data_IF_273027890921
#
_entry.id   IF_273027890921
#
_cell.length_a   1.000
_cell.length_b   1.000
_cell.length_c   1.000
_cell.angle_alpha   90.00
_cell.angle_beta   90.00
_cell.angle_gamma   90.00
#
_symmetry.space_group_name_H-M   'P 1'
#
loop_
_entity.id
_entity.type
_entity.pdbx_description
1 polymer ?
#
# COMPACT_ATOMS: atom_id res chain seq x y z
N UNK A 1 38.47 -2.26 9.52
CA UNK A 1 39.14 -3.48 9.08
C UNK A 1 38.47 -4.41 10.10
N UNK A 2 37.17 -4.72 8.55
CA UNK A 2 37.07 -6.53 8.84
C UNK A 2 36.70 -7.12 7.41
N UNK A 3 38.39 -7.21 7.19
CA UNK A 3 38.45 -8.15 6.51
C UNK A 3 37.79 -9.75 6.21
N UNK A 4 37.20 -9.90 6.61
CA UNK A 4 36.20 -11.17 6.61
C UNK A 4 35.83 -11.83 5.00
N UNK A 5 37.11 -12.51 4.13
CA UNK A 5 37.11 -13.24 3.56
C UNK A 5 36.51 -14.21 3.62
N UNK A 6 36.23 -14.85 2.72
CA UNK A 6 35.91 -16.53 2.33
C UNK A 6 37.03 -17.24 2.89
N UNK A 7 38.34 -17.16 2.87
CA UNK A 7 39.76 -17.79 3.46
C UNK A 7 39.57 -17.95 5.10
N UNK A 8 38.92 -16.71 5.45
CA UNK A 8 38.58 -16.58 6.86
C UNK A 8 37.99 -17.60 7.35
N UNK A 9 36.48 -17.46 6.92
CA UNK A 9 35.51 -18.45 7.19
C UNK A 9 35.70 -19.65 7.09
N UNK A 10 36.75 -20.24 6.42
CA UNK A 10 36.48 -21.19 5.97
C UNK A 10 37.96 -21.91 7.17
N UNK A 11 38.88 -21.01 8.08
CA UNK A 11 40.12 -21.10 8.62
C UNK A 11 38.88 -21.85 10.47
N UNK A 12 37.76 -20.09 10.08
CA UNK A 12 37.26 -20.47 11.29
C UNK A 12 36.17 -21.48 11.53
N UNK A 13 36.02 -22.43 9.97
CA UNK A 13 35.19 -23.29 10.09
C UNK A 13 35.81 -24.31 10.31
N UNK A 14 36.55 -25.02 10.33
CA UNK A 14 37.99 -25.62 10.45
C UNK A 14 38.23 -26.16 11.94
N UNK A 15 38.65 -24.70 12.16
CA UNK A 15 38.79 -24.87 13.98
C UNK A 15 37.86 -24.87 14.60
N UNK A 16 35.92 -24.28 14.18
CA UNK A 16 35.05 -24.85 14.75
C UNK A 16 34.29 -26.31 14.95
N UNK A 17 34.98 -27.05 13.88
CA UNK A 17 34.52 -28.16 13.66
C UNK A 17 35.60 -29.01 14.85
N UNK A 18 36.93 -28.30 14.95
CA UNK A 18 38.06 -29.15 15.52
C UNK A 18 37.41 -29.22 17.25
N UNK A 19 37.13 -27.66 17.51
CA UNK A 19 37.26 -27.39 18.81
C UNK A 19 35.43 -27.62 19.59
N UNK A 20 34.64 -27.62 18.84
CA UNK A 20 33.00 -27.87 19.45
C UNK A 20 32.85 -29.41 18.36
N UNK A 21 33.44 -29.62 17.64
CA UNK A 21 32.78 -31.03 16.73
C UNK A 21 32.49 -30.82 15.96
N UNK A 22 32.10 -31.69 14.50
CA UNK A 22 31.47 -32.11 13.49
C UNK A 22 29.94 -31.86 13.49
N UNK A 23 29.64 -32.23 14.92
CA UNK A 23 28.18 -32.90 14.93
C UNK A 23 27.84 -31.59 15.55
N UNK A 24 28.56 -31.01 16.07
CA UNK A 24 27.62 -30.35 17.10
C UNK A 24 27.56 -28.61 16.69
N UNK A 25 28.34 -27.98 15.76
CA UNK A 25 28.42 -26.82 15.29
C UNK A 25 27.31 -26.96 14.70
N UNK A 26 26.79 -27.48 13.68
CA UNK A 26 25.53 -27.30 12.51
C UNK A 26 24.23 -27.29 13.95
N UNK A 27 24.68 -27.84 15.19
CA UNK A 27 23.12 -27.53 16.13
C UNK A 27 23.47 -26.15 16.62
N UNK A 28 24.88 -25.95 16.94
CA UNK A 28 25.25 -24.32 17.86
C UNK A 28 24.41 -23.49 16.74
N UNK A 29 24.97 -23.69 15.70
CA UNK A 29 24.80 -22.26 14.35
C UNK A 29 23.04 -22.54 14.35
N UNK A 30 22.54 -23.46 14.24
CA UNK A 30 20.65 -23.20 14.13
C UNK A 30 20.74 -22.67 15.28
N UNK A 31 20.55 -23.21 16.68
CA UNK A 31 20.54 -22.30 17.46
C UNK A 31 20.44 -21.12 17.43
N UNK A 32 22.03 -20.53 17.56
CA UNK A 32 22.30 -19.40 17.44
C UNK A 32 21.02 -18.24 16.43
N UNK A 33 21.20 -19.55 15.29
CA UNK A 33 20.55 -18.49 13.99
C UNK A 33 18.66 -18.04 14.54
N UNK A 34 18.35 -19.29 14.99
CA UNK A 34 17.00 -19.11 16.25
C UNK A 34 16.86 -17.71 16.78
N UNK A 35 18.10 -17.62 17.25
CA UNK A 35 17.99 -16.49 18.62
C UNK A 35 18.47 -14.98 17.72
N UNK A 36 18.86 -15.04 16.97
CA UNK A 36 19.50 -13.80 16.39
C UNK A 36 18.20 -13.33 14.81
N UNK A 37 17.48 -14.33 14.82
CA UNK A 37 16.27 -14.20 13.93
C UNK A 37 14.99 -13.78 14.53
N UNK A 38 15.13 -14.27 15.90
CA UNK A 38 14.28 -13.87 16.93
C UNK A 38 14.02 -12.50 17.33
N UNK A 39 15.70 -11.73 17.69
CA UNK A 39 16.09 -10.96 17.87
C UNK A 39 15.33 -10.10 16.19
N UNK A 40 16.25 -9.83 15.27
CA UNK A 40 15.70 -9.11 13.97
C UNK A 40 14.30 -9.03 13.85
N UNK A 41 13.56 -9.99 14.39
CA UNK A 41 11.93 -10.01 14.21
C UNK A 41 11.58 -9.12 15.25
N UNK A 42 11.70 -8.96 16.07
CA UNK A 42 11.23 -8.04 17.36
C UNK A 42 12.01 -6.88 17.18
N UNK A 43 12.87 -6.46 16.61
CA UNK A 43 13.84 -5.05 16.15
C UNK A 43 13.12 -4.58 15.25
N UNK A 44 12.59 -5.68 13.85
CA UNK A 44 11.72 -4.79 13.09
C UNK A 44 9.96 -4.80 13.17
N UNK A 45 9.74 -5.11 14.05
CA UNK A 45 8.54 -5.14 14.52
C UNK A 45 8.60 -3.57 15.47
N UNK A 46 9.27 -3.14 15.81
CA UNK A 46 9.56 -2.02 16.70
C UNK A 46 9.66 -1.23 15.75
N UNK A 47 10.54 -1.14 14.59
CA UNK A 47 10.81 -0.22 13.47
C UNK A 47 9.59 0.00 12.99
N UNK A 48 8.72 -0.68 12.61
CA UNK A 48 7.54 -0.99 11.92
C UNK A 48 6.73 -0.03 12.79
N UNK A 49 6.64 -0.04 13.94
CA UNK A 49 5.37 0.11 14.94
C UNK A 49 5.71 2.10 14.96
N UNK A 50 7.13 2.18 14.88
CA UNK A 50 7.97 3.97 14.92
C UNK A 50 7.46 4.31 13.64
N UNK A 51 8.05 3.35 12.78
CA UNK A 51 7.81 4.03 11.15
C UNK A 51 6.48 4.44 10.73
N UNK A 52 5.10 3.86 11.79
CA UNK A 52 3.82 3.53 11.62
C UNK A 52 3.66 5.42 12.61
N UNK A 53 4.66 5.50 13.64
CA UNK A 53 3.46 6.58 14.11
C UNK A 53 4.14 7.93 13.28
N UNK A 54 5.44 8.04 13.19
CA UNK A 54 6.05 9.05 12.25
C UNK A 54 5.23 9.30 10.91
N UNK A 55 5.04 7.90 10.30
CA UNK A 55 4.01 8.63 9.31
C UNK A 55 3.26 9.08 9.87
N UNK A 56 2.07 8.84 10.81
CA UNK A 56 0.95 9.18 11.14
C UNK A 56 1.25 10.43 11.63
N UNK A 57 2.41 10.97 12.44
CA UNK A 57 2.03 12.50 12.27
C UNK A 57 2.74 13.23 11.25
N UNK A 58 3.78 12.64 9.99
CA UNK A 58 3.74 13.61 8.65
C UNK A 58 2.44 13.40 8.01
N UNK A 59 1.84 12.66 7.69
CA UNK A 59 0.28 12.60 7.38
C UNK A 59 -0.88 13.36 7.89
N UNK A 60 -0.38 13.48 8.87
CA UNK A 60 -1.51 14.68 10.00
C UNK A 60 -0.93 16.21 9.33
N UNK A 61 0.34 15.59 9.93
CA UNK A 61 0.79 17.59 9.44
C UNK A 61 0.59 17.71 7.98
N UNK A 62 0.81 17.06 7.28
CA UNK A 62 0.77 17.27 5.82
C UNK A 62 -1.35 17.73 5.37
N UNK A 63 -1.76 16.84 5.87
CA UNK A 63 -3.33 17.00 6.13
C UNK A 63 -3.94 18.32 6.38
N UNK A 64 -3.05 18.69 7.44
CA UNK A 64 -3.46 20.24 8.55
C UNK A 64 -3.13 21.70 7.36
N UNK A 65 -1.58 21.43 6.67
CA UNK A 65 -1.29 22.11 5.67
C UNK A 65 -1.95 21.92 4.63
N UNK A 66 -3.13 21.43 4.50
CA UNK A 66 -3.84 21.12 3.06
C UNK A 66 -5.00 21.81 3.72
N UNK A 67 -5.56 21.49 4.66
CA UNK A 67 -6.92 22.40 5.32
C UNK A 67 -6.76 23.62 5.51
N UNK A 68 -5.41 23.89 5.69
CA UNK A 68 -5.03 25.77 6.19
C UNK A 68 -4.84 26.53 4.59
N UNK A 69 -5.17 25.49 3.36
CA UNK A 69 -4.81 26.01 2.33
C UNK A 69 -6.06 25.90 1.85
N UNK A 70 -6.92 25.09 2.27
CA UNK A 70 -8.50 24.95 1.72
C UNK A 70 -9.24 26.18 1.73
N UNK A 71 -8.84 25.96 3.30
CA UNK A 71 -10.11 26.89 4.39
C UNK A 71 -9.42 28.63 3.81
N UNK A 72 -8.16 28.90 3.69
CA UNK A 72 -7.84 30.31 3.12
C UNK A 72 -8.44 30.44 1.88
N UNK A 73 -8.25 29.37 0.61
CA UNK A 73 -9.01 29.38 -0.33
C UNK A 73 -9.98 29.75 -0.47
N UNK A 74 -11.22 29.29 0.33
CA UNK A 74 -12.70 29.09 0.13
C UNK A 74 -12.63 30.46 1.17
N UNK A 75 -12.21 30.86 1.95
CA UNK A 75 -12.48 32.21 2.36
C UNK A 75 -12.27 33.60 1.39
N UNK A 76 -11.27 33.15 0.66
CA UNK A 76 -11.07 34.07 -0.35
C UNK A 76 -12.01 34.56 -1.62
N UNK A 77 -12.43 32.53 -1.70
CA UNK A 77 -13.58 32.33 -2.60
C UNK A 77 -15.15 32.86 -2.21
N UNK A 78 -14.93 33.42 -1.08
CA UNK A 78 -16.33 33.72 -0.12
C UNK A 78 -16.32 35.44 -0.08
N UNK A 79 -15.03 36.40 -0.18
CA UNK A 79 -15.13 37.53 -0.04
C UNK A 79 -15.10 37.68 -1.94
N UNK A 80 -14.47 37.08 -2.23
CA UNK A 80 -14.80 37.30 -4.22
C UNK A 80 -16.13 37.59 -4.39
N UNK A 81 -17.25 36.26 -4.13
CA UNK A 81 -18.27 36.03 -4.33
C UNK A 81 -19.29 37.10 -3.52
N UNK A 82 -18.49 37.60 -2.31
CA UNK A 82 -19.15 38.75 -1.36
C UNK A 82 -19.14 40.19 -2.28
N UNK A 83 -17.98 40.36 -2.78
CA UNK A 83 -17.51 41.27 -3.57
C UNK A 83 -18.29 41.23 -5.24
N UNK A 84 -18.51 40.44 -5.65
CA UNK A 84 -19.61 40.48 -6.64
C UNK A 84 -20.71 40.61 -6.61
N UNK A 85 -21.18 39.94 -4.83
CA UNK A 85 -22.64 40.47 -4.84
C UNK A 85 -23.28 41.76 -4.39
N UNK A 86 -22.28 42.23 -4.04
CA UNK A 86 -22.69 44.43 -3.58
C UNK A 86 -22.72 44.99 -5.03
N UNK A 87 -22.31 44.64 -6.19
CA UNK A 87 -22.67 45.37 -7.32
C UNK A 87 -23.77 45.18 -7.78
N UNK A 88 -24.78 44.25 -7.53
CA UNK A 88 -25.83 44.19 -8.14
C UNK A 88 -27.38 44.41 -7.21
N UNK A 89 -27.37 45.43 -6.47
CA UNK A 89 -28.36 46.07 -5.75
C UNK A 89 -28.90 47.37 -6.26
N UNK A 90 -28.18 47.82 -7.67
CA UNK A 90 -29.17 49.22 -7.92
C UNK A 90 -28.88 48.92 -9.80
N UNK A 91 -29.89 48.40 -10.14
CA UNK A 91 -30.37 48.55 -11.57
C UNK A 91 -31.58 47.87 -12.13
N UNK A 92 -32.92 47.80 -12.02
CA UNK A 92 -33.72 47.79 -12.81
C UNK A 92 -34.13 49.51 -13.35
N UNK A 93 -34.35 49.15 -14.60
CA UNK A 93 -35.05 48.40 -15.46
C UNK A 93 -34.85 48.64 -17.11
N UNK A 94 -35.20 47.56 -17.33
CA UNK A 94 -36.52 47.75 -18.72
C UNK A 94 -36.72 46.13 -19.79
N UNK A 95 -37.70 45.80 -19.52
CA UNK A 95 -38.82 45.83 -20.91
C UNK A 95 -37.89 45.90 -22.17
N UNK A 96 -37.92 44.78 -23.12
CA UNK A 96 -39.22 44.04 -23.99
C UNK A 96 -38.67 42.87 -24.73
N UNK A 97 -39.43 42.39 -24.99
CA UNK A 97 -39.64 41.65 -26.38
C UNK A 97 -39.32 40.28 -26.88
N UNK A 98 -39.57 39.35 -27.14
CA UNK A 98 -39.45 38.46 -28.57
C UNK A 98 -38.36 37.14 -28.39
N UNK A 99 -39.01 36.54 -28.98
CA UNK A 99 -38.67 34.81 -29.94
C UNK A 99 -38.63 33.55 -28.73
N UNK A 100 -39.60 32.62 -28.82
CA UNK A 100 -39.19 31.66 -29.14
C UNK A 100 -38.90 30.54 -30.44
N UNK A 101 -38.65 29.71 -31.33
CA UNK A 101 -38.03 28.67 -30.08
C UNK A 101 -36.83 28.25 -30.66
N UNK A 102 -35.93 27.16 -30.18
CA UNK A 102 -35.80 25.72 -30.34
C UNK A 102 -35.15 24.74 -29.77
N UNK A 103 -35.76 23.71 -30.01
CA UNK A 103 -35.63 22.58 -29.07
C UNK A 103 -34.44 21.87 -29.49
N UNK A 104 -33.48 21.72 -29.83
CA UNK A 104 -32.25 20.71 -29.80
C UNK A 104 -31.78 19.18 -28.62
N UNK A 105 -32.67 19.24 -28.28
CA UNK A 105 -32.61 17.69 -27.41
C UNK A 105 -31.54 16.44 -27.89
N UNK A 106 -30.36 16.69 -28.38
CA UNK A 106 -29.76 15.76 -28.35
C UNK A 106 -29.34 14.55 -27.33
N UNK A 107 -29.92 13.15 -27.30
CA UNK A 107 -29.86 12.39 -26.14
C UNK A 107 -27.64 12.05 -26.38
N UNK A 108 -27.39 11.83 -25.03
CA UNK A 108 -26.78 10.35 -25.51
C UNK A 108 -26.62 9.99 -23.89
N UNK A 109 -27.99 9.46 -23.22
CA UNK A 109 -27.56 8.30 -22.07
C UNK A 109 -27.61 6.74 -23.22
N UNK A 110 -26.42 6.35 -22.68
CA UNK A 110 -25.85 4.93 -22.80
C UNK A 110 -24.37 4.65 -22.83
N UNK A 111 -23.67 4.48 -22.01
CA UNK A 111 -22.56 3.29 -22.13
C UNK A 111 -22.20 3.44 -20.96
N UNK A 112 -22.78 2.79 -20.07
CA UNK A 112 -21.83 1.69 -18.88
C UNK A 112 -22.47 0.18 -18.54
N UNK A 113 -22.32 -0.09 -19.09
CA UNK A 113 -22.38 -2.04 -18.64
C UNK A 113 -20.88 -2.82 -18.95
N UNK A 114 -19.63 -2.07 -18.19
CA UNK A 114 -18.44 -2.56 -18.41
C UNK A 114 -17.12 -2.98 -17.20
N UNK A 115 -18.05 -1.88 -16.05
CA UNK A 115 -16.94 -1.82 -15.06
C UNK A 115 -17.43 -3.06 -14.27
N UNK A 116 -18.83 -3.42 -13.72
CA UNK A 116 -18.92 -4.47 -13.24
C UNK A 116 -18.92 -6.15 -13.97
N UNK A 117 -18.45 -6.44 -14.93
CA UNK A 117 -18.78 -7.26 -15.80
C UNK A 117 -16.53 -7.60 -15.92
N UNK A 118 -16.02 -6.78 -15.84
CA UNK A 118 -14.67 -7.37 -15.83
C UNK A 118 -14.12 -7.08 -14.29
N UNK A 119 -15.12 -6.88 -13.19
CA UNK A 119 -14.73 -7.15 -11.78
C UNK A 119 -15.22 -8.71 -11.35
N UNK A 120 -16.13 -9.25 -11.92
CA UNK A 120 -16.36 -10.63 -11.86
C UNK A 120 -15.84 -11.38 -12.63
N UNK A 121 -15.04 -11.29 -14.32
CA UNK A 121 -14.32 -12.28 -14.83
C UNK A 121 -12.91 -12.24 -13.84
N UNK A 122 -12.35 -10.65 -13.29
CA UNK A 122 -10.84 -10.85 -12.72
C UNK A 122 -10.79 -11.81 -11.09
N UNK A 123 -12.19 -12.09 -10.38
CA UNK A 123 -12.27 -12.52 -9.40
C UNK A 123 -12.52 -14.00 -9.73
N UNK A 124 -12.80 -14.47 -10.84
CA UNK A 124 -13.30 -15.61 -11.31
C UNK A 124 -11.86 -16.27 -11.66
N UNK A 125 -10.79 -15.79 -12.41
CA UNK A 125 -9.12 -16.22 -12.44
C UNK A 125 -8.42 -15.91 -11.23
N UNK A 126 -8.23 -15.53 -10.32
CA UNK A 126 -8.27 -15.13 -8.95
C UNK A 126 -8.20 -16.60 -8.48
N UNK A 127 -9.43 -17.15 -8.07
CA UNK A 127 -10.01 -18.23 -7.76
C UNK A 127 -9.30 -19.68 -8.82
N UNK A 128 -9.62 -19.60 -9.72
CA UNK A 128 -8.84 -20.66 -10.30
C UNK A 128 -6.88 -20.87 -10.04
N UNK A 129 -6.47 -19.81 -9.83
CA UNK A 129 -4.61 -19.58 -9.57
C UNK A 129 -4.63 -20.62 -8.27
N UNK A 130 -5.50 -20.34 -7.21
CA UNK A 130 -5.13 -20.67 -5.73
C UNK A 130 -5.80 -21.87 -5.76
N UNK A 131 -5.87 -22.66 -6.79
CA UNK A 131 -6.30 -24.14 -6.45
C UNK A 131 -5.39 -25.36 -7.22
N UNK A 132 -3.97 -24.64 -8.08
CA UNK A 132 -3.40 -25.56 -8.70
C UNK A 132 -1.73 -25.38 -8.03
N UNK A 133 -1.47 -25.65 -6.40
CA UNK A 133 -0.44 -25.42 -5.73
C UNK A 133 -0.68 -26.03 -4.40
N UNK A 134 -1.25 -27.62 -4.52
CA UNK A 134 -1.03 -28.49 -3.62
C UNK A 134 0.16 -29.50 -4.37
N UNK A 135 1.16 -30.01 -3.58
CA UNK A 135 2.48 -30.50 -3.90
C UNK A 135 2.07 -31.70 -3.72
N UNK A 136 1.89 -32.88 -4.99
CA UNK A 136 2.14 -34.14 -4.58
C UNK A 136 3.19 -34.73 -4.05
N UNK A 137 2.91 -35.17 -2.84
CA UNK A 137 3.50 -35.98 -1.95
C UNK A 137 3.48 -37.28 -2.14
N UNK A 138 4.59 -38.04 -3.00
CA UNK A 138 4.93 -39.18 -3.27
C UNK A 138 5.65 -39.31 -1.53
N UNK A 139 4.96 -40.85 -0.95
CA UNK A 139 5.94 -41.71 -0.68
C UNK A 139 5.03 -42.81 0.57
N UNK A 140 5.08 -44.00 0.02
CA UNK A 140 5.14 -45.01 1.36
C UNK A 140 3.98 -45.41 2.20
N UNK A 141 2.87 -45.97 1.73
CA UNK A 141 2.42 -46.88 3.23
C UNK A 141 1.90 -48.19 2.49
N UNK A 142 2.64 -49.27 2.75
CA UNK A 142 2.37 -50.40 2.45
C UNK A 142 3.27 -51.20 3.48
N UNK A 143 2.02 -51.28 4.74
CA UNK A 143 2.43 -52.57 5.32
C UNK A 143 2.73 -54.03 5.03
N UNK A 144 2.82 -54.61 5.51
CA UNK A 144 2.95 -56.43 5.87
C UNK A 144 3.39 -57.39 4.59
N UNK A 145 4.72 -57.80 4.62
CA UNK A 145 5.19 -59.36 4.94
C UNK A 145 6.30 -59.12 5.28
#
# INVERSE_FOLDING_TARGET
MFDIGFLELLILGIVGLLVLGPERLPKAARTAGLWIGKIKRTVSSMQREINSQLEAEELRQKLKEQQTKLDESLNKAKRDVESIAQPYSSSTPHKDDDERPDADRRQTDDEAPSASARLDDALAEARATSHESSPSDDDKGAASR
#
